data_IF_211461012671
#
_entry.id   IF_211461012671
#
_cell.length_a   1.000
_cell.length_b   1.000
_cell.length_c   1.000
_cell.angle_alpha   90.00
_cell.angle_beta   90.00
_cell.angle_gamma   90.00
#
_symmetry.space_group_name_H-M   'P 1'
#
loop_
_entity.id
_entity.type
_entity.pdbx_description
1 polymer ?
#
# COMPACT_ATOMS: atom_id res chain seq x y z
N UNK A 1 31.58 -51.39 23.53
CA UNK A 1 31.05 -50.31 21.93
C UNK A 1 30.24 -49.33 22.40
N UNK A 2 30.51 -48.29 23.47
CA UNK A 2 29.69 -47.23 23.28
C UNK A 2 29.57 -46.27 22.20
N UNK A 3 28.20 -46.68 21.50
CA UNK A 3 27.57 -45.73 20.43
C UNK A 3 27.20 -44.23 20.83
N UNK A 4 28.08 -43.31 20.94
CA UNK A 4 27.96 -42.06 21.32
C UNK A 4 27.21 -41.82 19.83
N UNK A 5 26.18 -41.50 20.91
CA UNK A 5 24.58 -40.87 19.60
C UNK A 5 24.74 -39.44 19.99
N UNK A 6 25.57 -38.29 19.61
CA UNK A 6 25.54 -37.19 19.70
C UNK A 6 23.69 -36.62 18.73
N UNK A 7 23.66 -36.02 19.65
CA UNK A 7 22.44 -35.91 19.18
C UNK A 7 22.68 -34.55 18.17
N UNK A 8 23.23 -34.84 17.12
CA UNK A 8 22.98 -33.58 16.20
C UNK A 8 22.13 -33.72 15.08
N UNK A 9 21.26 -32.33 15.52
CA UNK A 9 20.34 -32.15 14.19
C UNK A 9 21.14 -31.60 12.94
N UNK A 10 21.06 -32.31 12.09
CA UNK A 10 21.62 -32.31 10.74
C UNK A 10 20.04 -31.87 9.74
N UNK A 11 20.55 -31.16 9.15
CA UNK A 11 19.68 -30.23 7.88
C UNK A 11 20.54 -30.04 6.79
N UNK A 12 19.78 -29.87 5.54
CA UNK A 12 20.46 -29.54 4.01
C UNK A 12 19.18 -28.40 3.46
N UNK A 13 20.44 -27.71 2.76
CA UNK A 13 19.63 -26.81 2.04
C UNK A 13 20.57 -26.91 0.71
N UNK A 14 19.57 -26.57 -0.47
CA UNK A 14 20.45 -27.25 -1.92
C UNK A 14 19.75 -25.96 -2.87
N UNK A 15 20.75 -25.22 -3.72
CA UNK A 15 20.50 -24.33 -4.62
C UNK A 15 20.97 -24.05 -5.76
N UNK A 16 20.81 -24.19 -6.74
CA UNK A 16 21.71 -23.42 -8.12
C UNK A 16 22.30 -22.06 -8.26
N UNK A 17 21.57 -21.64 -7.07
CA UNK A 17 22.47 -19.91 -7.12
C UNK A 17 23.50 -19.90 -6.06
N UNK A 18 24.54 -19.61 -6.55
CA UNK A 18 25.45 -19.45 -5.69
C UNK A 18 25.77 -18.65 -4.48
N UNK A 19 25.08 -17.23 -4.46
CA UNK A 19 24.80 -16.05 -3.90
C UNK A 19 23.51 -16.53 -2.41
N UNK A 20 22.36 -17.50 -3.10
CA UNK A 20 21.93 -17.95 -2.06
C UNK A 20 22.48 -18.61 -1.37
N UNK A 21 23.37 -19.71 -1.45
CA UNK A 21 23.98 -20.27 -0.99
C UNK A 21 24.92 -19.70 0.23
N UNK A 22 25.83 -18.56 -0.28
CA UNK A 22 26.71 -17.74 0.39
C UNK A 22 26.19 -17.21 1.62
N UNK A 23 24.77 -17.15 1.24
CA UNK A 23 24.17 -16.34 2.33
C UNK A 23 23.73 -17.48 3.30
N UNK A 24 23.04 -18.54 2.75
CA UNK A 24 22.80 -19.46 3.74
C UNK A 24 23.69 -19.95 4.37
N UNK A 25 25.60 -20.53 4.45
CA UNK A 25 26.51 -20.76 4.80
C UNK A 25 26.45 -19.69 6.08
N UNK A 26 26.60 -18.89 5.75
CA UNK A 26 27.04 -16.89 6.42
C UNK A 26 25.96 -17.06 7.77
N UNK A 27 24.88 -17.16 7.36
CA UNK A 27 23.67 -17.50 8.15
C UNK A 27 23.93 -18.44 9.00
N UNK A 28 24.46 -19.99 8.93
CA UNK A 28 24.29 -21.04 10.07
C UNK A 28 25.44 -21.03 10.58
N UNK A 29 26.82 -20.26 10.03
CA UNK A 29 28.16 -20.17 10.87
C UNK A 29 27.79 -19.63 11.68
N UNK A 30 26.85 -18.11 11.48
CA UNK A 30 26.31 -17.39 12.45
C UNK A 30 25.75 -17.79 13.94
N UNK A 31 25.07 -18.68 13.80
CA UNK A 31 24.02 -19.33 14.44
C UNK A 31 24.60 -20.71 15.21
N UNK A 32 26.45 -20.68 15.35
CA UNK A 32 26.79 -21.86 15.53
C UNK A 32 26.85 -23.24 14.81
N UNK A 33 26.39 -23.47 13.64
CA UNK A 33 26.51 -24.69 13.07
C UNK A 33 27.55 -24.68 12.24
N UNK A 34 28.51 -25.83 11.97
CA UNK A 34 29.05 -26.78 11.56
C UNK A 34 28.95 -26.76 9.85
N UNK A 35 28.95 -26.55 9.15
CA UNK A 35 28.78 -26.33 7.68
C UNK A 35 29.60 -26.66 7.03
N UNK A 36 29.17 -27.86 6.04
CA UNK A 36 29.74 -28.53 4.65
C UNK A 36 29.36 -28.25 3.87
N UNK A 37 29.66 -27.68 2.77
CA UNK A 37 29.43 -27.36 1.35
C UNK A 37 30.00 -28.37 0.29
N UNK A 38 29.35 -28.80 -0.45
CA UNK A 38 29.36 -30.06 -1.36
C UNK A 38 28.58 -29.37 -2.82
N UNK A 39 29.80 -29.28 -3.84
CA UNK A 39 28.94 -28.99 -5.48
C UNK A 39 28.85 -30.51 -6.11
N UNK A 40 27.41 -30.68 -6.46
CA UNK A 40 27.18 -31.69 -7.30
C UNK A 40 26.76 -31.56 -8.88
N UNK A 41 27.95 -32.28 -9.39
CA UNK A 41 28.05 -31.64 -10.58
C UNK A 41 27.10 -32.54 -11.77
N UNK A 42 26.53 -33.49 -11.13
CA UNK A 42 25.17 -34.09 -11.97
C UNK A 42 24.66 -33.54 -12.11
N UNK A 43 23.95 -32.13 -11.34
CA UNK A 43 22.80 -31.77 -11.15
C UNK A 43 22.94 -30.48 -11.22
N UNK A 44 23.78 -29.68 -11.29
CA UNK A 44 24.58 -28.31 -11.61
C UNK A 44 23.81 -27.47 -9.95
N UNK A 45 24.02 -28.13 -8.84
CA UNK A 45 23.52 -27.33 -7.67
C UNK A 45 24.37 -27.20 -6.49
N UNK A 46 24.84 -26.30 -5.86
CA UNK A 46 24.65 -26.64 -4.26
C UNK A 46 24.28 -26.95 -3.55
N UNK A 47 25.26 -28.13 -2.53
CA UNK A 47 24.37 -28.52 -1.09
C UNK A 47 25.21 -28.40 0.07
N UNK A 48 24.41 -27.08 0.69
CA UNK A 48 25.07 -27.39 2.38
C UNK A 48 24.17 -28.25 3.40
N UNK A 49 25.54 -28.97 3.87
CA UNK A 49 24.85 -29.95 5.14
C UNK A 49 25.10 -28.72 6.42
N UNK A 50 24.16 -28.74 7.19
CA UNK A 50 24.71 -28.50 8.49
C UNK A 50 24.38 -28.89 9.48
N UNK A 51 25.34 -28.55 10.78
CA UNK A 51 24.82 -29.69 11.91
C UNK A 51 25.15 -28.76 12.97
N UNK A 52 24.39 -28.85 14.36
CA UNK A 52 24.92 -28.45 15.37
C UNK A 52 24.86 -28.93 16.68
N UNK A 53 25.27 -29.07 17.58
CA UNK A 53 25.71 -29.70 18.96
C UNK A 53 24.72 -29.04 19.99
N UNK A 54 23.26 -29.73 20.02
CA UNK A 54 22.25 -29.18 20.74
C UNK A 54 22.41 -29.32 22.19
N UNK A 55 23.33 -30.64 22.46
CA UNK A 55 23.79 -30.33 24.14
C UNK A 55 24.72 -29.39 24.84
N UNK A 56 25.70 -28.85 23.51
CA UNK A 56 25.60 -27.27 24.41
C UNK A 56 25.28 -26.04 24.71
N UNK A 57 25.56 -25.86 25.97
CA UNK A 57 24.77 -24.74 26.21
C UNK A 57 24.99 -23.74 25.55
N UNK A 58 25.51 -23.24 25.54
CA UNK A 58 25.97 -21.97 24.33
C UNK A 58 25.27 -22.17 23.00
N UNK A 59 25.15 -23.28 22.23
CA UNK A 59 23.93 -23.58 21.22
C UNK A 59 22.93 -23.70 21.47
N UNK A 60 22.42 -24.04 22.35
CA UNK A 60 21.06 -23.91 22.59
C UNK A 60 20.25 -22.33 22.91
N UNK A 61 21.31 -21.61 23.62
CA UNK A 61 21.16 -20.23 23.60
C UNK A 61 21.44 -19.63 21.85
N UNK A 62 21.83 -20.00 21.14
CA UNK A 62 22.26 -19.60 19.93
C UNK A 62 21.09 -20.11 18.79
N UNK A 63 20.46 -21.24 19.37
CA UNK A 63 18.95 -21.56 18.34
C UNK A 63 17.72 -20.77 18.93
N UNK A 64 18.35 -20.71 19.90
CA UNK A 64 16.67 -19.81 20.39
C UNK A 64 16.83 -18.23 20.07
N UNK A 65 18.04 -17.86 19.80
CA UNK A 65 18.15 -16.39 19.13
C UNK A 65 18.34 -16.33 17.43
N UNK A 66 18.50 -17.42 17.24
CA UNK A 66 18.16 -18.06 15.22
C UNK A 66 16.73 -17.71 15.25
N UNK A 67 15.78 -18.73 16.15
CA UNK A 67 14.51 -18.40 16.13
C UNK A 67 13.64 -17.38 15.98
N UNK A 68 14.14 -16.55 17.25
CA UNK A 68 14.16 -14.84 17.26
C UNK A 68 14.40 -13.87 16.22
N UNK A 69 15.26 -14.34 15.76
CA UNK A 69 16.05 -13.36 14.70
C UNK A 69 15.50 -13.52 13.01
N UNK A 70 14.68 -15.36 12.96
CA UNK A 70 13.82 -15.79 11.74
C UNK A 70 12.68 -14.68 12.02
N UNK A 71 11.98 -14.82 13.29
CA UNK A 71 10.43 -14.30 13.03
C UNK A 71 10.87 -12.81 13.22
N UNK A 72 11.94 -11.92 13.36
CA UNK A 72 12.36 -10.72 13.70
C UNK A 72 12.31 -10.11 11.79
N UNK A 73 13.34 -10.73 11.69
CA UNK A 73 13.48 -10.61 9.98
C UNK A 73 11.78 -11.21 9.16
N UNK A 74 11.50 -12.51 9.28
CA UNK A 74 10.30 -12.93 8.29
C UNK A 74 9.51 -11.10 8.83
N UNK A 75 8.89 -10.80 9.84
CA UNK A 75 7.83 -9.60 10.20
C UNK A 75 8.87 -8.59 9.53
N UNK A 76 10.21 -8.03 9.14
CA UNK A 76 10.61 -6.93 8.99
C UNK A 76 10.41 -7.12 7.40
N UNK A 77 10.70 -8.23 6.46
CA UNK A 77 10.20 -8.33 5.28
C UNK A 77 9.21 -8.26 4.67
N UNK A 78 7.85 -8.89 5.42
CA UNK A 78 6.70 -8.59 5.39
C UNK A 78 6.22 -6.83 5.76
N UNK A 79 6.69 -6.55 6.49
CA UNK A 79 6.25 -4.74 6.63
C UNK A 79 6.79 -4.25 5.61
N UNK A 80 8.29 -4.66 4.50
CA UNK A 80 8.88 -4.30 3.54
C UNK A 80 7.89 -3.94 2.26
N UNK A 81 7.24 -5.34 2.28
CA UNK A 81 6.64 -5.83 0.99
C UNK A 81 4.97 -5.32 1.21
N UNK A 82 4.57 -4.32 2.06
CA UNK A 82 3.82 -3.51 2.41
C UNK A 82 3.73 -2.11 2.65
N UNK A 83 5.23 -1.31 2.68
CA UNK A 83 5.67 -0.33 1.96
C UNK A 83 5.43 -0.20 0.87
N UNK A 84 6.08 -1.13 0.24
CA UNK A 84 5.90 -1.21 -0.97
C UNK A 84 4.70 -1.47 -2.01
N UNK A 85 3.92 -1.31 -1.18
CA UNK A 85 2.57 -2.40 -1.91
C UNK A 85 1.48 -2.37 -0.79
N UNK A 86 1.04 -1.27 -0.39
CA UNK A 86 0.18 -0.91 0.59
C UNK A 86 -1.03 -1.60 0.45
N UNK A 87 -2.13 -1.94 1.09
CA UNK A 87 -3.34 -2.81 0.86
C UNK A 87 -4.26 -1.55 0.53
N UNK A 88 -3.95 -0.03 1.60
CA UNK A 88 -4.65 1.41 1.10
C UNK A 88 -4.97 1.52 -0.38
N UNK A 89 -3.39 1.26 -1.15
CA UNK A 89 -3.50 1.58 -2.74
C UNK A 89 -4.09 0.74 -3.39
N UNK A 90 -4.48 -0.44 -3.08
CA UNK A 90 -5.97 -1.09 -4.06
C UNK A 90 -7.23 -0.87 -3.86
N UNK A 91 -7.63 -0.02 -2.46
CA UNK A 91 -8.78 0.26 -1.62
C UNK A 91 -8.62 1.96 -2.62
N UNK A 92 -7.91 2.62 -2.94
CA UNK A 92 -7.79 3.62 -3.43
C UNK A 92 -7.86 3.43 -4.75
N UNK A 93 -7.41 2.51 -5.21
CA UNK A 93 -7.88 2.36 -6.99
C UNK A 93 -9.01 2.04 -7.49
N UNK A 94 -9.43 1.12 -6.43
CA UNK A 94 -11.20 0.81 -6.37
C UNK A 94 -11.77 2.33 -6.59
N UNK A 95 -11.86 2.75 -5.26
CA UNK A 95 -12.66 4.05 -4.96
C UNK A 95 -12.67 5.15 -5.76
N UNK A 96 -11.41 5.04 -6.69
CA UNK A 96 -11.38 5.80 -7.82
C UNK A 96 -12.64 5.41 -8.96
N UNK A 97 -12.56 3.76 -9.02
CA UNK A 97 -12.93 3.21 -10.02
C UNK A 97 -15.11 3.72 -10.00
N UNK A 98 -15.16 2.97 -8.65
CA UNK A 98 -16.59 3.46 -7.83
C UNK A 98 -16.74 4.63 -8.34
N UNK A 99 -16.04 6.18 -8.14
CA UNK A 99 -16.27 7.38 -7.77
C UNK A 99 -16.03 7.87 -9.51
N UNK A 100 -16.01 7.17 -10.59
CA UNK A 100 -16.04 6.66 -12.09
C UNK A 100 -16.76 7.70 -13.00
N UNK A 101 -18.26 6.78 -12.04
CA UNK A 101 -19.31 7.46 -12.36
C UNK A 101 -19.77 8.86 -11.58
N UNK A 102 -19.05 9.31 -10.22
CA UNK A 102 -19.75 10.46 -9.56
C UNK A 102 -19.26 11.79 -10.64
N UNK A 103 -17.99 11.17 -10.82
CA UNK A 103 -16.77 12.61 -11.75
C UNK A 103 -17.66 12.77 -13.50
N UNK A 104 -18.35 11.60 -13.85
CA UNK A 104 -18.88 11.55 -14.50
C UNK A 104 -20.25 12.69 -14.50
N UNK A 105 -21.06 12.07 -13.47
CA UNK A 105 -22.13 12.90 -13.11
C UNK A 105 -21.69 14.63 -12.20
N UNK A 106 -20.68 14.99 -12.28
CA UNK A 106 -20.21 16.18 -11.92
C UNK A 106 -20.11 17.00 -13.06
N UNK A 107 -19.52 16.16 -13.92
CA UNK A 107 -19.04 16.85 -15.46
C UNK A 107 -20.41 17.20 -16.31
N UNK A 108 -21.25 16.55 -16.15
CA UNK A 108 -22.86 16.02 -16.94
C UNK A 108 -23.26 17.54 -16.07
N UNK A 109 -23.45 17.81 -14.73
CA UNK A 109 -23.95 18.57 -14.30
C UNK A 109 -23.61 20.23 -14.14
N UNK A 110 -22.49 19.79 -14.07
CA UNK A 110 -21.49 21.24 -13.73
C UNK A 110 -21.55 21.72 -15.64
N UNK A 111 -21.16 21.36 -17.54
CA UNK A 111 -22.08 21.45 -18.52
C UNK A 111 -23.70 22.23 -18.38
N UNK A 112 -24.13 21.42 -18.25
CA UNK A 112 -25.75 21.89 -17.67
C UNK A 112 -26.26 23.32 -17.00
N UNK A 113 -25.44 22.84 -15.81
CA UNK A 113 -25.30 24.56 -15.19
C UNK A 113 -24.73 25.39 -15.36
N UNK A 114 -23.78 25.66 -16.49
CA UNK A 114 -23.09 26.72 -17.23
C UNK A 114 -24.03 26.69 -18.80
N UNK A 115 -24.61 25.82 -18.69
CA UNK A 115 -25.83 25.78 -20.30
C UNK A 115 -27.01 26.58 -19.81
N UNK A 116 -27.35 26.56 -18.27
CA UNK A 116 -28.73 26.88 -18.19
C UNK A 116 -28.43 28.22 -17.50
N UNK A 117 -27.33 28.37 -16.98
CA UNK A 117 -26.98 29.97 -16.32
C UNK A 117 -26.84 30.90 -17.53
N UNK A 118 -25.53 30.25 -17.71
CA UNK A 118 -25.37 30.94 -19.74
C UNK A 118 -26.56 31.50 -20.23
N UNK A 119 -27.29 30.74 -20.55
CA UNK A 119 -28.58 31.03 -21.55
C UNK A 119 -29.56 32.15 -20.84
N UNK A 120 -30.04 31.67 -19.34
CA UNK A 120 -30.36 33.02 -18.44
C UNK A 120 -29.96 33.87 -18.67
N UNK A 121 -28.83 34.38 -18.57
CA UNK A 121 -27.84 35.29 -18.80
C UNK A 121 -27.70 36.53 -20.10
N UNK A 122 -27.57 35.78 -21.08
CA UNK A 122 -27.58 35.84 -22.43
C UNK A 122 -28.89 36.34 -22.90
N UNK A 123 -30.08 35.90 -22.50
CA UNK A 123 -31.71 36.06 -22.75
C UNK A 123 -31.93 37.47 -22.04
N UNK A 124 -31.30 37.59 -20.45
CA UNK A 124 -31.32 38.63 -19.71
C UNK A 124 -30.94 39.91 -19.80
N UNK A 125 -29.40 39.60 -20.74
CA UNK A 125 -29.03 40.84 -21.23
C UNK A 125 -29.09 41.10 -22.28
N UNK A 126 -29.91 40.46 -23.14
CA UNK A 126 -30.33 40.78 -24.95
C UNK A 126 -29.03 40.51 -25.60
N UNK A 127 -28.33 39.58 -25.43
CA UNK A 127 -27.05 39.59 -26.00
C UNK A 127 -27.68 38.30 -27.20
N UNK A 128 -27.99 37.18 -26.71
CA UNK A 128 -29.05 36.47 -27.65
C UNK A 128 -30.53 37.33 -27.98
N UNK A 129 -31.13 37.39 -28.94
CA UNK A 129 -32.43 38.67 -29.23
C UNK A 129 -33.48 37.04 -29.05
N UNK A 130 -34.49 37.79 -28.60
CA UNK A 130 -35.76 36.54 -27.99
C UNK A 130 -35.97 36.14 -29.61
N UNK A 131 -36.12 36.74 -30.37
CA UNK A 131 -36.72 36.31 -31.85
C UNK A 131 -35.82 35.00 -32.79
N UNK A 132 -34.47 35.49 -32.51
CA UNK A 132 -33.73 34.29 -32.64
C UNK A 132 -33.85 33.34 -31.72
N UNK A 133 -33.81 33.07 -30.80
CA UNK A 133 -34.17 31.94 -29.74
C UNK A 133 -35.68 31.29 -29.89
N UNK A 134 -36.09 32.25 -30.24
CA UNK A 134 -37.68 31.43 -30.03
C UNK A 134 -37.78 30.81 -31.50
N UNK A 135 -36.70 30.69 -33.22
CA UNK A 135 -37.05 30.32 -33.92
C UNK A 135 -36.06 29.33 -33.84
N UNK A 136 -35.30 28.89 -32.73
CA UNK A 136 -34.55 27.34 -32.84
C UNK A 136 -35.60 27.07 -31.78
N UNK A 137 -36.15 27.39 -30.77
CA UNK A 137 -37.08 26.75 -29.76
C UNK A 137 -38.47 26.89 -30.25
N UNK A 138 -39.06 25.57 -30.78
CA UNK A 138 -40.52 25.72 -30.99
C UNK A 138 -41.41 25.80 -30.22
N UNK A 139 -41.73 26.81 -29.64
CA UNK A 139 -42.51 27.44 -27.98
C UNK A 139 -44.19 26.91 -28.44
N UNK A 140 -44.64 26.19 -28.39
CA UNK A 140 -45.93 26.21 -28.74
C UNK A 140 -46.95 26.27 -27.42
N UNK A 141 -47.45 27.32 -27.47
CA UNK A 141 -48.57 27.89 -25.99
C UNK A 141 -49.84 26.91 -26.41
N UNK A 142 -50.10 26.41 -25.59
CA UNK A 142 -51.43 25.77 -25.56
C UNK A 142 -52.64 26.51 -25.42
N UNK A 143 -53.65 25.94 -26.24
CA UNK A 143 -54.60 26.87 -26.28
C UNK A 143 -55.60 26.55 -25.00
N UNK A 144 -55.50 28.25 -24.87
CA UNK A 144 -56.67 28.57 -23.21
C UNK A 144 -55.55 28.60 -22.05
N UNK A 145 -54.39 28.82 -22.35
CA UNK A 145 -53.29 28.89 -21.65
C UNK A 145 -53.49 30.81 -21.02
N UNK A 146 -53.14 31.03 -19.57
CA UNK A 146 -53.40 32.42 -19.85
C UNK A 146 -51.98 33.32 -19.92
N UNK A 147 -50.86 32.81 -20.65
CA UNK A 147 -49.46 33.31 -20.92
C UNK A 147 -50.05 33.95 -22.49
N UNK A 148 -50.16 35.00 -22.89
CA UNK A 148 -50.27 35.53 -24.30
C UNK A 148 -48.66 35.73 -24.47
N UNK A 149 -48.34 35.56 -25.91
CA UNK A 149 -47.69 35.80 -26.58
C UNK A 149 -46.18 36.85 -26.48
N UNK A 150 -46.82 37.75 -25.84
CA UNK A 150 -46.81 39.24 -25.70
C UNK A 150 -45.95 39.27 -23.97
N UNK A 151 -45.73 37.99 -23.25
CA UNK A 151 -45.71 37.54 -21.92
C UNK A 151 -44.04 37.15 -22.49
N UNK A 152 -43.88 36.50 -23.49
CA UNK A 152 -42.96 35.81 -23.75
C UNK A 152 -41.57 36.92 -24.03
N UNK A 153 -41.27 37.42 -22.76
CA UNK A 153 -40.11 38.06 -22.92
C UNK A 153 -38.58 37.25 -22.35
N UNK A 154 -37.55 37.85 -22.91
CA UNK A 154 -35.82 37.13 -22.50
C UNK A 154 -35.97 37.04 -21.09
N UNK A 155 -36.29 37.81 -20.19
CA UNK A 155 -36.64 38.10 -18.97
C UNK A 155 -36.95 36.67 -17.87
N UNK A 156 -38.46 36.51 -18.89
CA UNK A 156 -39.27 35.50 -18.79
C UNK A 156 -38.72 34.39 -18.34
N UNK A 157 -37.92 34.14 -19.91
CA UNK A 157 -37.34 32.49 -20.23
C UNK A 157 -35.81 32.75 -19.09
N UNK A 158 -35.30 33.74 -18.93
CA UNK A 158 -34.00 33.80 -17.98
C UNK A 158 -34.54 33.40 -16.83
N UNK A 159 -35.57 33.56 -16.18
CA UNK A 159 -36.52 33.24 -14.69
C UNK A 159 -36.44 31.79 -15.19
N UNK A 160 -37.01 31.22 -15.73
CA UNK A 160 -37.08 29.67 -16.24
C UNK A 160 -36.15 29.13 -16.28
N UNK A 161 -35.12 29.33 -16.72
CA UNK A 161 -33.71 28.74 -16.87
C UNK A 161 -32.65 29.06 -15.54
N UNK A 162 -32.85 30.10 -14.75
CA UNK A 162 -32.27 29.99 -13.52
C UNK A 162 -32.14 29.32 -12.80
N UNK A 163 -33.38 28.74 -12.04
CA UNK A 163 -33.65 27.87 -11.36
C UNK A 163 -32.72 26.39 -11.78
N UNK A 164 -33.14 25.92 -12.90
CA UNK A 164 -32.74 24.98 -13.66
C UNK A 164 -30.86 24.75 -13.49
N UNK A 165 -30.40 26.27 -13.17
CA UNK A 165 -29.06 26.27 -13.62
C UNK A 165 -28.36 26.27 -12.38
N UNK A 166 -28.86 26.52 -10.70
CA UNK A 166 -28.36 26.67 -9.84
C UNK A 166 -29.17 25.25 -8.96
N UNK A 167 -30.09 24.82 -9.67
CA UNK A 167 -30.33 23.15 -8.73
C UNK A 167 -29.22 22.27 -9.67
N UNK A 168 -28.40 22.41 -11.24
CA UNK A 168 -27.67 21.79 -11.32
C UNK A 168 -26.37 22.03 -10.77
N UNK A 169 -25.92 23.09 -10.65
CA UNK A 169 -24.88 24.14 -10.00
C UNK A 169 -24.40 23.31 -7.97
N UNK A 170 -25.58 23.22 -7.72
CA UNK A 170 -25.77 22.60 -6.19
C UNK A 170 -25.17 21.14 -6.57
N UNK A 171 -26.09 20.22 -7.26
CA UNK A 171 -25.38 18.94 -7.75
C UNK A 171 -23.88 18.99 -7.82
N UNK A 172 -23.56 19.43 -9.01
CA UNK A 172 -21.92 19.86 -9.01
C UNK A 172 -21.35 19.79 -7.53
N UNK A 173 -21.66 21.02 -6.83
CA UNK A 173 -21.12 21.45 -5.92
C UNK A 173 -20.91 20.55 -4.95
N UNK A 174 -22.16 19.31 -4.78
CA UNK A 174 -22.52 18.50 -3.92
C UNK A 174 -21.14 17.23 -3.98
N UNK A 175 -21.67 17.13 -5.48
CA UNK A 175 -20.70 16.29 -6.19
C UNK A 175 -18.98 16.18 -5.66
N UNK A 176 -18.53 17.17 -6.38
CA UNK A 176 -17.47 17.38 -6.12
C UNK A 176 -17.07 17.52 -4.80
N UNK A 177 -17.55 18.05 -3.69
CA UNK A 177 -17.68 18.13 -2.17
C UNK A 177 -17.06 16.41 -1.70
N UNK A 178 -18.00 15.55 -2.40
CA UNK A 178 -18.34 14.36 -2.36
C UNK A 178 -16.77 13.66 -2.25
N UNK A 179 -15.98 13.87 -3.83
CA UNK A 179 -15.32 13.28 -4.28
C UNK A 179 -13.80 13.57 -3.64
N UNK A 180 -13.92 15.31 -3.29
CA UNK A 180 -12.98 15.92 -2.30
C UNK A 180 -12.78 15.30 -0.87
N UNK A 181 -13.76 15.03 -0.49
CA UNK A 181 -13.62 14.52 0.95
C UNK A 181 -12.84 12.92 0.90
N UNK A 182 -13.76 12.62 -0.38
CA UNK A 182 -13.54 10.75 -0.27
C UNK A 182 -11.85 11.13 -0.82
N UNK A 183 -11.35 11.39 -1.48
CA UNK A 183 -10.15 11.74 -1.70
C UNK A 183 -8.79 12.07 -0.44
N UNK A 184 -9.34 13.34 -0.07
CA UNK A 184 -8.57 13.29 1.43
C UNK A 184 -9.02 12.61 2.45
N UNK A 185 -9.72 11.89 2.68
CA UNK A 185 -9.49 10.82 4.03
C UNK A 185 -8.85 9.67 3.20
N UNK A 186 -9.25 9.24 1.90
CA UNK A 186 -8.11 7.88 1.30
C UNK A 186 -6.36 8.42 1.55
N UNK A 187 -6.40 9.93 0.63
CA UNK A 187 -5.03 10.21 1.16
C UNK A 187 -4.45 9.88 2.92
N UNK A 188 -5.34 10.70 3.88
CA UNK A 188 -4.68 10.45 4.95
C UNK A 188 -4.38 9.35 5.82
N UNK A 189 -5.28 8.02 5.37
CA UNK A 189 -5.36 6.73 5.98
C UNK A 189 -4.06 6.32 4.77
N UNK A 190 -4.07 6.47 3.59
CA UNK A 190 -2.82 5.89 2.95
C UNK A 190 -1.51 6.52 3.54
N UNK A 191 -1.22 7.77 4.22
CA UNK A 191 -0.17 8.12 4.81
C UNK A 191 -0.12 7.86 6.22
N UNK A 192 -1.20 7.62 7.32
CA UNK A 192 -0.86 6.69 8.24
C UNK A 192 -0.75 5.27 8.12
N UNK A 193 -0.99 4.81 7.59
CA UNK A 193 -0.71 3.26 7.16
C UNK A 193 0.63 2.91 6.49
N UNK A 194 1.00 3.81 5.94
CA UNK A 194 2.42 4.02 5.34
C UNK A 194 3.36 4.01 6.84
N UNK A 195 3.20 5.08 7.54
CA UNK A 195 3.68 5.46 8.80
C UNK A 195 3.45 4.90 9.60
N UNK A 196 2.99 3.83 9.99
CA UNK A 196 3.02 2.38 10.62
C UNK A 196 3.77 1.48 10.10
N UNK A 197 3.96 1.34 9.07
CA UNK A 197 4.40 -0.01 8.63
C UNK A 197 5.76 0.32 8.10
N UNK A 198 6.33 1.64 8.33
CA UNK A 198 7.93 2.48 8.21
C UNK A 198 8.16 2.44 9.60
N UNK A 199 7.29 2.31 10.53
CA UNK A 199 7.58 2.30 12.31
C UNK A 199 7.98 0.70 12.59
N UNK A 200 7.53 -0.04 11.94
CA UNK A 200 7.37 -1.36 12.09
C UNK A 200 8.41 -1.98 12.01
N UNK A 201 8.82 -1.78 10.46
CA UNK A 201 9.97 -2.11 10.05
C UNK A 201 10.86 -1.41 10.62
N UNK A 202 11.56 -0.58 11.46
CA UNK A 202 12.21 0.20 11.34
C UNK A 202 12.16 -0.87 13.09
N UNK A 203 11.26 -0.74 13.90
CA UNK A 203 11.51 -1.61 15.31
C UNK A 203 11.74 -3.08 14.99
N UNK A 204 11.46 -3.34 13.87
CA UNK A 204 12.30 -4.86 13.79
C UNK A 204 13.42 -5.32 13.21
N UNK A 205 13.79 -3.56 12.62
CA UNK A 205 15.70 -3.84 12.10
C UNK A 205 16.52 -3.95 13.80
N UNK A 206 15.97 -3.15 14.48
CA UNK A 206 16.61 -2.67 15.52
C UNK A 206 16.76 -3.67 16.50
N UNK A 207 15.69 -4.60 16.56
CA UNK A 207 15.37 -5.87 17.11
C UNK A 207 16.49 -7.06 16.67
N UNK A 208 16.69 -7.37 14.88
CA UNK A 208 17.97 -7.79 14.68
C UNK A 208 19.25 -7.76 15.49
N UNK A 209 19.21 -5.78 15.46
CA UNK A 209 20.61 -5.93 15.64
C UNK A 209 21.12 -6.03 17.44
N UNK A 210 19.88 -5.59 18.12
CA UNK A 210 20.14 -6.20 19.11
C UNK A 210 20.22 -7.88 19.94
N UNK A 211 19.75 -8.44 18.87
CA UNK A 211 19.90 -9.97 18.55
C UNK A 211 21.61 -10.33 18.02
N UNK A 212 21.94 -9.77 17.23
CA UNK A 212 23.02 -9.90 16.94
C UNK A 212 24.41 -9.19 17.84
N UNK A 213 24.00 -8.34 18.84
CA UNK A 213 24.67 -7.63 19.69
C UNK A 213 24.43 -8.81 21.05
N UNK A 214 23.55 -9.85 21.04
CA UNK A 214 23.51 -11.00 22.12
C UNK A 214 24.08 -11.66 21.52
N UNK A 215 24.27 -12.32 20.23
CA UNK A 215 25.17 -13.48 19.92
C UNK A 215 26.42 -12.86 19.69
N UNK A 216 26.82 -12.04 19.42
CA UNK A 216 28.18 -11.46 19.66
C UNK A 216 29.11 -11.50 21.29
N UNK A 217 28.14 -11.11 22.55
CA UNK A 217 28.49 -11.61 23.60
C UNK A 217 28.21 -13.06 24.31
N UNK A 218 27.68 -14.01 23.55
CA UNK A 218 27.87 -15.24 23.56
C UNK A 218 28.78 -15.57 23.30
N UNK A 219 29.63 -15.15 21.68
CA UNK A 219 30.82 -15.52 21.56
C UNK A 219 31.99 -15.45 22.31
N UNK A 220 31.86 -13.98 22.91
CA UNK A 220 33.24 -13.27 23.61
C UNK A 220 33.09 -14.30 25.06
N UNK A 221 31.43 -14.66 25.53
CA UNK A 221 31.93 -15.36 26.88
C UNK A 221 32.10 -16.74 26.41
N UNK A 222 31.70 -17.60 24.91
CA UNK A 222 32.45 -18.84 24.97
C UNK A 222 33.99 -18.72 24.60
N UNK A 223 34.51 -17.86 24.14
CA UNK A 223 35.52 -17.61 23.79
C UNK A 223 36.65 -17.78 25.39
N UNK A 224 36.50 -16.72 26.01
CA UNK A 224 36.92 -16.51 27.35
C UNK A 224 36.86 -17.72 27.94
N UNK A 225 35.58 -19.28 28.25
CA UNK A 225 35.70 -20.03 29.08
C UNK A 225 36.73 -21.03 27.89
N UNK A 226 36.97 -20.95 26.98
CA UNK A 226 37.58 -21.92 26.08
C UNK A 226 39.53 -21.40 26.75
N UNK A 227 39.18 -20.30 26.60
CA UNK A 227 40.73 -19.63 26.58
C UNK A 227 41.88 -19.99 28.26
N UNK A 228 40.55 -20.03 29.39
CA UNK A 228 40.91 -19.93 30.43
C UNK A 228 40.83 -22.47 31.15
N UNK A 229 40.16 -22.61 30.28
CA UNK A 229 40.31 -24.19 30.12
C UNK A 229 41.50 -24.18 29.14
N UNK A 230 42.27 -23.72 28.33
CA UNK A 230 43.01 -24.16 28.05
C UNK A 230 44.35 -23.68 28.52
N UNK A 231 44.58 -22.66 29.40
CA UNK A 231 45.55 -21.43 30.21
C UNK A 231 45.60 -22.65 31.70
N UNK A 232 44.78 -23.67 31.86
CA UNK A 232 44.60 -25.05 32.97
C UNK A 232 45.45 -26.25 32.78
N UNK A 233 45.97 -26.36 31.54
CA UNK A 233 47.00 -27.68 31.07
C UNK A 233 48.25 -26.98 31.27
#
# INVERSE_FOLDING_TARGET
MSYDITDKRVEYFATDDEKAMAIAENKHETFGYTVTKTYLKDRDIYRLEYSIDEDDPVNEQLLELERQYDEADAAANYMCEYIDSPPSKQRIKDALKASGFVWLLALVTFALAALFLGLSYCLYSGIIPLEAFLENVSVSIPEGSPLKPEDLTGEFFAMIFLPFGVVFLTIFLLAASHIHRCASEVKVTYKSELERYEKNAQYYDVRINEIEDEMDKLYEMAGDIVDERDGLI
#
